data_IF_284656331462
#
_entry.id   IF_284656331462
#
_cell.length_a   1.000
_cell.length_b   1.000
_cell.length_c   1.000
_cell.angle_alpha   90.00
_cell.angle_beta   90.00
_cell.angle_gamma   90.00
#
_symmetry.space_group_name_H-M   'P 1'
#
loop_
_entity.id
_entity.type
_entity.pdbx_description
1 polymer ?
#
# COMPACT_ATOMS: atom_id res chain seq x y z
N UNK A 1 19.32 -3.31 -23.45
CA UNK A 1 19.88 -2.28 -22.62
C UNK A 1 19.24 -0.93 -23.39
N UNK A 2 19.17 -0.53 -24.15
CA UNK A 2 19.08 0.68 -25.05
C UNK A 2 17.42 1.18 -24.53
N UNK A 3 16.44 -0.08 -24.35
CA UNK A 3 15.14 -0.27 -24.06
C UNK A 3 14.87 0.38 -22.88
N UNK A 4 15.42 -0.42 -21.96
CA UNK A 4 15.83 0.03 -20.75
C UNK A 4 15.89 1.29 -20.01
N UNK A 5 17.32 2.11 -20.44
CA UNK A 5 17.33 3.38 -20.26
C UNK A 5 16.33 3.99 -20.71
N UNK A 6 15.65 4.13 -21.89
CA UNK A 6 14.78 4.79 -21.86
C UNK A 6 13.21 4.85 -21.62
N UNK A 7 13.08 3.83 -20.59
CA UNK A 7 12.35 3.56 -19.49
C UNK A 7 12.98 4.14 -18.58
N UNK A 8 14.07 3.98 -17.89
CA UNK A 8 14.36 4.80 -16.62
C UNK A 8 13.75 6.34 -16.95
N UNK A 9 14.85 7.21 -17.59
CA UNK A 9 14.53 8.44 -18.01
C UNK A 9 12.98 8.60 -18.35
N UNK A 10 12.01 8.30 -18.43
CA UNK A 10 10.83 8.32 -18.99
C UNK A 10 10.34 8.30 -17.41
N UNK A 11 10.18 7.01 -16.27
CA UNK A 11 9.93 6.99 -15.01
C UNK A 11 10.62 8.27 -14.19
N UNK A 12 11.91 8.49 -14.58
CA UNK A 12 12.46 9.17 -13.60
C UNK A 12 12.00 10.13 -13.68
N UNK A 13 11.97 10.85 -14.93
CA UNK A 13 10.83 12.38 -15.06
C UNK A 13 9.92 12.38 -14.51
N UNK A 14 9.03 11.55 -14.68
CA UNK A 14 7.40 11.06 -14.35
C UNK A 14 7.40 11.13 -12.71
N UNK A 15 8.45 10.57 -12.25
CA UNK A 15 8.51 10.56 -10.73
C UNK A 15 8.87 11.91 -10.24
N UNK A 16 9.32 12.21 -10.80
CA UNK A 16 9.97 13.79 -10.36
C UNK A 16 8.81 15.11 -10.36
N UNK A 17 7.59 14.53 -11.06
CA UNK A 17 6.65 15.41 -11.66
C UNK A 17 5.68 15.01 -10.46
N UNK A 18 5.02 13.55 -10.36
CA UNK A 18 4.39 13.41 -9.29
C UNK A 18 4.88 13.81 -7.96
N UNK A 19 6.08 13.54 -7.78
CA UNK A 19 6.83 14.27 -6.28
C UNK A 19 6.73 16.05 -6.26
N UNK A 20 6.63 16.87 -7.30
CA UNK A 20 6.82 18.09 -7.29
C UNK A 20 5.11 18.25 -7.00
N UNK A 21 3.97 17.49 -7.43
CA UNK A 21 2.65 17.83 -7.62
C UNK A 21 2.32 17.27 -6.06
N UNK A 22 2.83 15.45 -5.75
CA UNK A 22 2.43 15.09 -3.97
C UNK A 22 3.15 16.40 -2.78
N UNK A 23 4.41 16.87 -3.45
CA UNK A 23 4.77 18.18 -2.37
C UNK A 23 3.51 19.25 -2.18
N UNK A 24 2.96 19.65 -3.39
CA UNK A 24 2.46 21.23 -3.50
C UNK A 24 1.54 20.59 -2.68
N UNK A 25 0.79 19.29 -2.70
CA UNK A 25 -0.62 19.13 -2.30
C UNK A 25 -0.60 19.09 -0.73
N UNK A 26 0.26 18.45 -0.61
CA UNK A 26 0.77 17.83 1.00
C UNK A 26 0.99 19.38 1.52
N UNK A 27 1.45 20.69 1.34
CA UNK A 27 1.79 21.90 1.66
C UNK A 27 0.32 22.74 1.59
N UNK A 28 -0.39 22.71 0.76
CA UNK A 28 -1.55 23.05 0.63
C UNK A 28 -2.75 22.59 1.56
N UNK A 29 -2.63 20.71 1.76
CA UNK A 29 -3.63 20.37 3.08
C UNK A 29 -2.86 20.95 4.60
N UNK A 30 -1.71 21.24 4.53
CA UNK A 30 -1.37 21.66 5.67
C UNK A 30 -1.89 23.42 6.18
N UNK A 31 -1.56 24.37 5.21
CA UNK A 31 -2.36 25.52 4.77
C UNK A 31 -4.05 25.33 5.31
N UNK A 32 -4.57 24.68 4.92
CA UNK A 32 -6.20 24.19 4.99
C UNK A 32 -6.11 23.47 6.39
N UNK A 33 -5.63 23.06 6.82
CA UNK A 33 -5.98 22.18 8.13
C UNK A 33 -5.39 23.31 9.46
N UNK A 34 -4.45 25.04 9.15
CA UNK A 34 -4.36 25.40 10.05
C UNK A 34 -5.14 26.80 9.94
N UNK A 35 -5.96 26.86 9.05
CA UNK A 35 -7.20 27.85 8.47
C UNK A 35 -8.38 27.04 9.11
N UNK A 36 -8.37 26.00 9.01
CA UNK A 36 -9.98 25.34 10.60
C UNK A 36 -9.16 25.26 11.33
N UNK A 37 -8.20 25.15 12.15
CA UNK A 37 -7.96 25.13 13.62
C UNK A 37 -8.02 26.42 13.64
N UNK A 38 -7.75 27.72 13.11
CA UNK A 38 -8.26 28.98 13.28
C UNK A 38 -9.86 29.30 13.44
N UNK A 39 -10.32 29.09 12.38
CA UNK A 39 -11.61 28.77 12.05
C UNK A 39 -12.46 28.56 13.23
N UNK A 40 -12.11 27.01 13.65
CA UNK A 40 -12.78 26.33 15.05
C UNK A 40 -12.21 27.33 15.96
N UNK A 41 -11.30 27.49 16.40
CA UNK A 41 -10.79 28.67 17.62
C UNK A 41 -11.61 29.80 17.29
N UNK A 42 -12.04 30.12 16.45
CA UNK A 42 -12.92 31.68 16.04
C UNK A 42 -14.51 30.98 16.61
N UNK A 43 -15.10 29.89 15.78
CA UNK A 43 -15.96 29.83 15.85
C UNK A 43 -16.76 29.57 17.47
N UNK A 44 -15.38 29.44 18.32
CA UNK A 44 -15.82 28.96 19.29
C UNK A 44 -16.02 30.13 20.42
N UNK A 45 -15.20 31.51 19.71
CA UNK A 45 -14.65 32.54 20.76
C UNK A 45 -15.85 33.40 20.38
N UNK A 46 -16.51 33.51 19.29
CA UNK A 46 -17.69 34.31 19.00
C UNK A 46 -18.95 33.57 18.45
N UNK A 47 -19.92 33.56 19.53
CA UNK A 47 -20.83 32.38 19.24
C UNK A 47 -21.93 33.66 18.83
N UNK A 48 -21.90 34.93 18.19
CA UNK A 48 -22.38 35.94 17.31
C UNK A 48 -23.47 35.53 15.87
N UNK A 49 -22.21 34.62 15.25
CA UNK A 49 -22.08 34.87 14.03
C UNK A 49 -22.02 33.74 13.22
N UNK A 50 -23.03 33.02 12.28
CA UNK A 50 -22.67 31.73 11.94
C UNK A 50 -21.84 31.57 10.60
N UNK A 51 -21.33 32.51 10.02
CA UNK A 51 -20.05 32.87 8.86
C UNK A 51 -18.99 31.71 9.30
N UNK A 52 -18.29 31.77 10.27
CA UNK A 52 -17.30 31.19 10.89
C UNK A 52 -17.89 29.52 10.71
N UNK A 53 -19.38 29.18 11.01
CA UNK A 53 -19.24 27.95 10.60
C UNK A 53 -19.39 27.18 9.51
N UNK A 54 -20.55 27.78 9.08
CA UNK A 54 -19.94 27.43 7.48
C UNK A 54 -18.97 27.53 6.15
N UNK A 55 -17.83 28.47 6.65
CA UNK A 55 -16.42 28.39 5.87
C UNK A 55 -15.31 27.77 6.76
N UNK A 56 -16.05 27.11 8.20
CA UNK A 56 -15.06 25.46 8.56
C UNK A 56 -16.03 24.53 7.89
N UNK A 57 -16.87 24.25 7.72
CA UNK A 57 -17.59 23.34 6.78
C UNK A 57 -16.59 23.26 5.45
N UNK A 58 -17.12 24.76 4.98
CA UNK A 58 -16.13 24.52 3.55
C UNK A 58 -14.95 24.29 3.34
N UNK A 59 -14.23 24.83 4.52
CA UNK A 59 -12.60 24.09 4.60
C UNK A 59 -12.61 22.57 5.00
N UNK A 60 -13.66 21.87 5.47
CA UNK A 60 -13.85 20.63 5.49
C UNK A 60 -13.83 19.57 4.16
N UNK A 61 -14.41 20.37 3.15
CA UNK A 61 -14.45 19.63 2.28
C UNK A 61 -13.71 19.87 1.03
N UNK A 62 -12.93 20.60 1.19
CA UNK A 62 -11.66 21.48 0.23
C UNK A 62 -10.70 20.41 1.19
N UNK A 63 -10.44 20.19 2.36
CA UNK A 63 -9.44 19.25 2.82
C UNK A 63 -9.60 17.74 2.06
N UNK A 64 -11.24 17.20 2.43
CA UNK A 64 -11.39 15.93 2.00
C UNK A 64 -11.01 15.63 0.41
N UNK A 65 -11.31 16.93 -0.30
CA UNK A 65 -11.12 17.07 -1.78
C UNK A 65 -9.54 16.58 -2.03
N UNK A 66 -8.67 17.50 -1.04
CA UNK A 66 -7.38 17.53 -1.56
C UNK A 66 -6.59 15.89 -0.84
N UNK A 67 -7.30 15.22 0.40
CA UNK A 67 -7.11 14.06 0.67
C UNK A 67 -6.76 13.18 -0.33
N UNK A 68 -8.05 12.91 -1.03
CA UNK A 68 -8.58 11.98 -2.03
C UNK A 68 -7.50 12.28 -3.13
N UNK A 69 -7.16 13.52 -3.81
CA UNK A 69 -6.66 13.77 -4.35
C UNK A 69 -4.62 13.34 -4.24
N UNK A 70 -4.38 13.77 -3.30
CA UNK A 70 -2.83 13.28 -2.66
C UNK A 70 -2.98 11.81 -2.50
N UNK A 71 -3.57 11.18 -1.86
CA UNK A 71 -4.21 9.47 -2.32
C UNK A 71 -4.07 8.91 -3.59
N UNK A 72 -4.44 9.73 -4.67
CA UNK A 72 -4.06 9.42 -6.02
C UNK A 72 -2.49 9.18 -6.50
N UNK A 73 -2.37 10.69 -6.15
CA UNK A 73 -0.83 10.85 -6.73
C UNK A 73 0.23 10.28 -5.71
N UNK A 74 -0.14 10.01 -4.54
CA UNK A 74 0.84 8.72 -4.00
C UNK A 74 0.60 7.88 -4.34
N UNK A 75 0.01 7.00 -4.32
CA UNK A 75 -0.38 5.71 -5.55
C UNK A 75 0.41 5.79 -6.65
N UNK A 76 0.30 6.73 -7.51
CA UNK A 76 0.41 6.78 -8.79
C UNK A 76 1.93 7.20 -9.03
N UNK A 77 3.04 8.03 -7.68
CA UNK A 77 4.05 8.17 -7.40
C UNK A 77 4.65 6.86 -6.91
N UNK A 78 4.10 5.91 -6.41
CA UNK A 78 4.44 4.46 -5.72
C UNK A 78 4.65 3.56 -7.41
N UNK A 79 3.90 3.45 -8.15
CA UNK A 79 3.82 2.56 -8.83
C UNK A 79 5.14 3.10 -9.81
N UNK A 80 5.11 4.23 -9.87
CA UNK A 80 6.29 4.92 -11.29
C UNK A 80 7.63 4.54 -10.39
N UNK A 81 7.12 5.17 -8.96
CA UNK A 81 9.08 4.78 -8.04
C UNK A 81 9.34 3.08 -8.41
N UNK A 82 8.52 2.25 -8.04
CA UNK A 82 8.61 0.48 -8.77
C UNK A 82 8.92 0.66 -10.10
N UNK A 83 8.27 0.78 -10.95
CA UNK A 83 8.42 0.52 -12.45
C UNK A 83 10.05 1.44 -12.79
N UNK A 84 10.43 2.30 -12.42
CA UNK A 84 11.87 2.47 -12.45
C UNK A 84 13.19 1.80 -11.94
N UNK A 85 12.61 1.66 -10.55
CA UNK A 85 13.26 0.62 -9.82
C UNK A 85 13.56 -1.45 -10.56
N UNK A 86 12.44 -1.66 -11.00
CA UNK A 86 12.71 -2.55 -12.24
C UNK A 86 13.45 -2.29 -13.15
N UNK A 87 13.74 -0.85 -13.87
CA UNK A 87 14.05 -0.83 -14.97
C UNK A 87 15.29 -0.46 -14.77
N UNK A 88 15.94 -0.21 -13.70
CA UNK A 88 17.22 0.24 -12.82
C UNK A 88 17.99 -1.48 -12.43
N UNK A 89 17.43 -2.37 -11.94
CA UNK A 89 17.54 -3.57 -11.73
C UNK A 89 18.00 -4.48 -12.90
N UNK A 90 17.10 -4.38 -14.10
CA UNK A 90 17.32 -4.93 -15.06
C UNK A 90 18.25 -4.51 -16.17
N UNK A 91 19.01 -3.04 -15.63
CA UNK A 91 20.11 -2.16 -16.27
C UNK A 91 21.32 -2.99 -15.57
N UNK A 92 21.04 -2.60 -14.00
CA UNK A 92 22.52 -3.33 -13.47
C UNK A 92 22.49 -4.86 -13.37
N UNK A 93 21.73 -5.85 -13.83
CA UNK A 93 21.77 -7.43 -14.11
C UNK A 93 22.48 -7.15 -15.53
N UNK A 94 22.17 -6.49 -16.16
CA UNK A 94 23.36 -6.37 -17.53
C UNK A 94 24.32 -6.20 -17.60
N UNK A 95 24.85 -5.01 -16.69
CA UNK A 95 26.41 -4.53 -16.54
C UNK A 95 26.79 -5.89 -15.80
N UNK A 96 26.35 -6.76 -15.34
CA UNK A 96 26.84 -7.56 -14.56
C UNK A 96 26.66 -7.91 -12.60
N UNK A 97 25.90 -6.99 -12.82
CA UNK A 97 25.93 -6.76 -11.06
C UNK A 97 24.72 -7.25 -10.54
N UNK A 98 23.84 -8.56 -10.19
CA UNK A 98 22.68 -8.95 -9.90
C UNK A 98 22.43 -8.61 -8.38
N UNK A 99 21.31 -7.53 -8.72
CA UNK A 99 20.61 -7.24 -7.54
C UNK A 99 19.67 -7.99 -7.21
N UNK A 100 19.42 -9.54 -7.54
CA UNK A 100 17.98 -10.13 -7.44
C UNK A 100 18.41 -10.87 -6.21
N UNK A 101 17.63 -12.07 -5.77
CA UNK A 101 17.75 -12.76 -4.44
C UNK A 101 18.47 -14.28 -5.03
N UNK A 102 19.16 -14.85 -4.35
CA UNK A 102 20.10 -16.18 -5.06
C UNK A 102 19.44 -17.11 -4.52
N UNK A 103 18.49 -17.27 -3.82
CA UNK A 103 17.67 -18.84 -3.46
C UNK A 103 18.81 -19.40 -2.12
N UNK A 104 20.08 -18.95 -1.87
CA UNK A 104 20.71 -19.74 -0.85
C UNK A 104 20.09 -20.40 0.17
N UNK A 105 18.61 -20.06 0.81
CA UNK A 105 17.93 -21.00 1.63
C UNK A 105 17.24 -22.43 0.88
N UNK A 106 17.72 -22.79 -0.24
CA UNK A 106 17.37 -24.01 -1.00
C UNK A 106 18.70 -24.65 -1.49
N UNK A 107 19.86 -24.22 -1.00
CA UNK A 107 20.88 -25.26 -1.32
C UNK A 107 20.86 -26.05 -0.58
N UNK A 108 20.71 -27.54 -1.19
CA UNK A 108 20.86 -28.94 -0.50
C UNK A 108 22.20 -30.03 -1.14
N UNK A 109 22.95 -29.93 -0.26
CA UNK A 109 24.13 -30.70 -0.62
C UNK A 109 24.05 -32.58 -1.09
N UNK A 110 22.75 -32.54 -0.91
CA UNK A 110 22.82 -34.01 -0.87
C UNK A 110 21.21 -34.30 -2.31
N UNK A 111 21.23 -33.19 -2.70
CA UNK A 111 20.28 -32.96 -4.23
C UNK A 111 21.49 -33.40 -5.05
N UNK A 112 20.84 -34.36 -6.09
CA UNK A 112 21.38 -35.23 -7.34
C UNK A 112 22.05 -34.39 -8.15
N UNK A 113 21.94 -32.90 -8.20
CA UNK A 113 22.17 -31.85 -9.08
C UNK A 113 22.36 -30.53 -8.96
N UNK A 114 21.59 -30.43 -7.91
CA UNK A 114 21.28 -28.59 -7.67
C UNK A 114 22.76 -27.93 -7.19
N UNK A 115 23.75 -28.78 -6.18
CA UNK A 115 24.71 -28.42 -5.62
C UNK A 115 25.63 -28.19 -6.92
N UNK A 116 26.09 -29.39 -7.42
CA UNK A 116 27.08 -29.31 -8.52
C UNK A 116 26.88 -28.15 -9.90
N UNK A 117 25.44 -27.82 -9.90
CA UNK A 117 25.12 -27.25 -11.36
C UNK A 117 24.76 -25.80 -10.94
N UNK A 118 25.25 -25.38 -9.38
CA UNK A 118 24.96 -24.19 -8.98
C UNK A 118 23.41 -23.54 -9.14
N UNK A 119 22.83 -24.41 -8.71
CA UNK A 119 20.80 -23.51 -9.63
C UNK A 119 20.69 -22.92 -7.87
N UNK A 120 21.49 -22.93 -7.20
CA UNK A 120 21.27 -21.87 -5.92
C UNK A 120 22.61 -20.71 -5.51
N UNK A 121 22.37 -20.16 -4.63
CA UNK A 121 23.38 -19.09 -3.98
C UNK A 121 23.94 -18.00 -5.00
N UNK A 122 24.90 -17.57 -5.02
CA UNK A 122 25.82 -16.55 -5.39
C UNK A 122 25.71 -16.90 -7.08
N UNK A 123 25.77 -16.04 -8.17
CA UNK A 123 26.08 -16.23 -9.94
C UNK A 123 25.62 -17.53 -10.10
N UNK A 124 24.00 -18.10 -9.52
CA UNK A 124 23.31 -19.17 -9.46
C UNK A 124 22.65 -18.96 -10.80
N UNK A 125 22.19 -20.37 -11.29
CA UNK A 125 20.83 -19.74 -12.42
C UNK A 125 19.70 -19.36 -11.48
N UNK A 126 19.69 -19.73 -10.52
CA UNK A 126 18.24 -19.32 -9.76
C UNK A 126 18.42 -17.78 -10.05
N UNK A 127 19.53 -17.33 -9.15
CA UNK A 127 19.79 -15.99 -9.34
C UNK A 127 19.70 -15.08 -10.43
N UNK A 128 20.28 -15.93 -11.69
CA UNK A 128 20.19 -15.44 -12.85
C UNK A 128 18.17 -15.56 -13.51
N UNK A 129 17.42 -16.11 -13.07
CA UNK A 129 16.36 -16.17 -13.54
C UNK A 129 15.02 -15.67 -12.43
N UNK A 130 15.62 -15.23 -11.46
CA UNK A 130 14.42 -14.75 -10.27
C UNK A 130 14.20 -12.86 -10.47
N UNK A 131 12.51 -12.67 -11.30
CA UNK A 131 11.99 -11.93 -10.85
C UNK A 131 10.55 -12.32 -10.16
N UNK A 132 11.21 -13.13 -9.29
CA UNK A 132 9.45 -12.95 -8.66
C UNK A 132 9.45 -12.08 -7.28
N UNK A 133 8.11 -11.71 -6.81
CA UNK A 133 7.97 -10.61 -6.29
C UNK A 133 7.16 -10.87 -4.94
N UNK A 134 6.59 -12.27 -5.23
CA UNK A 134 6.23 -12.84 -4.01
C UNK A 134 6.75 -14.33 -3.83
N UNK A 135 6.73 -14.31 -1.80
CA UNK A 135 7.11 -15.99 -1.85
C UNK A 135 6.92 -16.80 -1.78
N UNK A 136 5.35 -17.51 -2.72
CA UNK A 136 5.06 -18.10 -3.62
C UNK A 136 5.89 -18.29 -4.51
N UNK A 137 5.57 -17.05 -5.58
CA UNK A 137 6.35 -17.42 -6.86
C UNK A 137 7.86 -17.92 -6.72
N UNK A 138 8.62 -17.00 -5.34
CA UNK A 138 9.80 -17.11 -5.38
C UNK A 138 10.26 -19.12 -4.62
N UNK A 139 9.10 -19.48 -4.07
CA UNK A 139 9.44 -20.86 -3.61
C UNK A 139 8.97 -21.28 -4.60
N UNK A 140 7.89 -21.32 -5.81
CA UNK A 140 7.51 -22.31 -7.12
C UNK A 140 8.72 -21.95 -7.74
N UNK A 141 9.27 -21.37 -8.18
CA UNK A 141 10.42 -20.94 -9.49
C UNK A 141 11.28 -22.15 -8.59
N UNK A 142 12.08 -22.16 -7.20
CA UNK A 142 13.04 -22.78 -6.20
C UNK A 142 12.38 -23.98 -6.49
N UNK A 143 11.19 -24.35 -5.89
CA UNK A 143 11.37 -26.06 -6.50
C UNK A 143 10.69 -26.24 -7.93
N UNK A 144 10.47 -26.06 -8.88
CA UNK A 144 10.53 -25.98 -10.55
C UNK A 144 12.12 -26.16 -10.76
N UNK A 145 13.05 -25.91 -10.45
CA UNK A 145 14.63 -25.81 -10.29
C UNK A 145 15.05 -27.14 -9.70
N UNK A 146 14.64 -28.17 -8.56
CA UNK A 146 14.85 -28.69 -8.20
C UNK A 146 14.50 -29.90 -8.67
N UNK A 147 13.13 -29.88 -9.26
CA UNK A 147 12.72 -31.34 -10.21
C UNK A 147 12.24 -31.17 -11.56
N UNK A 148 12.89 -31.70 -12.28
CA UNK A 148 12.45 -31.53 -13.36
C UNK A 148 11.02 -32.05 -13.88
N UNK A 149 10.52 -31.79 -15.10
CA UNK A 149 8.97 -31.55 -15.37
C UNK A 149 9.01 -32.52 -16.21
N UNK A 150 7.81 -33.02 -16.46
CA UNK A 150 7.37 -33.75 -17.58
C UNK A 150 7.30 -32.97 -18.89
N UNK A 151 7.12 -33.45 -19.91
CA UNK A 151 7.56 -33.00 -21.46
C UNK A 151 6.24 -32.45 -22.23
N UNK A 152 5.01 -32.66 -21.25
CA UNK A 152 3.76 -31.52 -21.57
C UNK A 152 3.98 -30.66 -20.57
N UNK A 153 4.44 -30.25 -19.53
CA UNK A 153 4.35 -29.44 -18.81
C UNK A 153 5.06 -28.42 -19.31
N UNK A 154 6.53 -29.10 -19.62
CA UNK A 154 7.83 -28.06 -20.68
C UNK A 154 7.20 -27.27 -22.05
N UNK A 155 6.13 -28.08 -22.01
CA UNK A 155 6.04 -27.57 -23.53
C UNK A 155 4.39 -26.51 -22.83
N UNK A 156 3.98 -26.28 -22.25
CA UNK A 156 2.77 -25.49 -21.64
C UNK A 156 3.66 -23.98 -21.16
N UNK A 157 4.88 -24.56 -20.38
CA UNK A 157 5.57 -23.52 -19.93
C UNK A 157 6.10 -22.64 -21.17
N UNK A 158 6.44 -23.07 -21.97
CA UNK A 158 7.34 -22.62 -23.08
C UNK A 158 6.44 -21.42 -24.06
N UNK A 159 5.15 -22.28 -24.00
CA UNK A 159 4.66 -21.54 -24.51
C UNK A 159 3.48 -20.23 -23.92
N UNK A 160 3.72 -20.63 -22.70
CA UNK A 160 3.27 -19.39 -21.93
C UNK A 160 4.53 -18.04 -21.25
N UNK A 161 5.80 -18.78 -21.72
CA UNK A 161 6.99 -17.33 -21.84
C UNK A 161 6.73 -16.97 -23.30
N UNK A 162 6.24 -17.58 -24.42
CA UNK A 162 6.48 -17.14 -25.65
C UNK A 162 5.53 -16.01 -25.91
N UNK A 163 4.12 -16.08 -25.29
CA UNK A 163 2.65 -14.98 -25.12
C UNK A 163 2.95 -14.08 -24.20
N UNK A 164 4.17 -14.28 -23.22
CA UNK A 164 4.44 -13.25 -22.28
C UNK A 164 5.41 -12.19 -22.79
N UNK A 165 6.87 -13.05 -23.48
CA UNK A 165 7.89 -12.13 -23.99
C UNK A 165 7.50 -10.68 -24.45
N UNK A 166 6.60 -10.90 -25.31
CA UNK A 166 6.34 -9.75 -26.18
C UNK A 166 5.76 -8.38 -25.34
N UNK A 167 4.96 -8.76 -23.94
CA UNK A 167 4.30 -7.85 -23.22
C UNK A 167 5.08 -7.40 -22.30
N UNK A 168 6.28 -6.41 -22.54
CA UNK A 168 7.16 -6.15 -21.39
C UNK A 168 6.40 -5.18 -20.56
N UNK A 169 5.40 -3.99 -20.66
CA UNK A 169 4.43 -3.30 -20.37
C UNK A 169 3.58 -3.88 -19.58
N UNK A 170 3.30 -4.97 -19.31
CA UNK A 170 2.48 -6.12 -18.84
C UNK A 170 3.28 -6.83 -17.49
N UNK A 171 3.99 -7.16 -18.30
CA UNK A 171 4.75 -7.91 -17.31
C UNK A 171 5.68 -6.76 -16.26
N UNK A 172 6.07 -5.67 -16.37
CA UNK A 172 6.40 -4.74 -15.85
C UNK A 172 5.32 -4.23 -14.72
N UNK A 173 4.44 -3.74 -15.18
CA UNK A 173 3.28 -3.46 -14.44
C UNK A 173 2.78 -4.48 -13.45
N UNK A 174 2.74 -5.29 -13.95
CA UNK A 174 2.16 -6.76 -12.59
C UNK A 174 3.58 -6.93 -11.56
N UNK A 175 4.88 -6.85 -12.46
CA UNK A 175 6.19 -7.09 -11.11
C UNK A 175 5.76 -5.56 -10.19
N UNK A 176 5.58 -4.45 -10.33
CA UNK A 176 5.26 -3.07 -10.26
C UNK A 176 4.84 -3.13 -8.72
N UNK A 177 3.42 -4.16 -8.93
CA UNK A 177 2.39 -4.33 -8.31
C UNK A 177 2.92 -5.50 -7.10
N UNK A 178 3.64 -6.21 -7.53
CA UNK A 178 3.81 -7.01 -6.48
C UNK A 178 4.74 -6.92 -5.82
N UNK A 179 5.77 -5.71 -6.15
CA UNK A 179 7.05 -5.23 -5.18
C UNK A 179 6.23 -4.06 -4.58
N UNK A 180 5.28 -3.26 -4.52
CA UNK A 180 4.44 -2.24 -3.98
C UNK A 180 4.14 -2.99 -2.07
N UNK A 181 3.74 -4.38 -2.65
CA UNK A 181 2.90 -5.52 -1.22
C UNK A 181 4.27 -5.91 -0.14
N UNK A 182 5.33 -6.25 -0.66
CA UNK A 182 6.42 -6.34 0.07
C UNK A 182 6.06 -7.67 0.82
N UNK A 183 5.65 -8.25 0.32
CA UNK A 183 5.58 -10.08 0.10
C UNK A 183 6.33 -10.98 0.60
N UNK A 184 6.39 -11.46 2.14
CA UNK A 184 7.31 -12.32 2.67
C UNK A 184 6.74 -13.17 3.36
N UNK A 185 7.96 -14.47 3.44
CA UNK A 185 7.66 -16.04 4.27
C UNK A 185 6.41 -15.18 5.63
N UNK A 186 6.87 -14.71 6.33
CA UNK A 186 6.30 -13.90 7.43
C UNK A 186 4.66 -13.41 7.48
N UNK A 187 4.66 -12.54 6.27
CA UNK A 187 3.17 -12.46 5.38
C UNK A 187 2.70 -13.71 5.65
N UNK A 188 3.15 -14.30 4.62
CA UNK A 188 2.14 -15.43 4.17
C UNK A 188 1.48 -16.30 5.46
N UNK A 189 2.57 -16.58 6.17
CA UNK A 189 2.15 -17.41 7.72
C UNK A 189 1.20 -16.47 8.49
N UNK A 190 1.82 -15.64 8.49
CA UNK A 190 0.41 -14.62 9.39
C UNK A 190 -0.40 -14.75 8.63
N UNK A 191 -0.98 -14.43 7.50
CA UNK A 191 -2.07 -15.13 6.44
C UNK A 191 -2.98 -16.01 6.91
N UNK A 192 -1.93 -17.29 6.67
CA UNK A 192 -2.38 -18.41 6.93
C UNK A 192 -2.97 -18.73 8.80
N UNK A 193 -2.56 -18.02 9.43
CA UNK A 193 -2.59 -18.09 10.82
C UNK A 193 -3.87 -17.43 10.86
N UNK A 194 -3.93 -16.44 10.67
CA UNK A 194 -5.24 -15.30 10.58
C UNK A 194 -6.47 -15.66 10.14
N UNK A 195 -6.45 -16.83 8.68
CA UNK A 195 -7.45 -17.28 8.53
C UNK A 195 -7.79 -18.39 9.40
N UNK A 196 -7.42 -19.22 10.50
CA UNK A 196 -7.49 -19.88 11.70
C UNK A 196 -7.99 -18.98 12.68
N UNK A 197 -7.84 -17.57 12.78
CA UNK A 197 -7.72 -17.13 14.04
C UNK A 197 -9.49 -16.76 14.51
N UNK A 198 -10.51 -16.13 15.15
CA UNK A 198 -11.06 -16.21 15.46
C UNK A 198 -11.49 -14.79 15.75
N UNK A 199 -12.67 -13.75 15.97
CA UNK A 199 -12.61 -12.53 15.68
C UNK A 199 -12.17 -11.92 17.19
N UNK A 200 -11.72 -11.28 16.54
CA UNK A 200 -10.82 -10.32 17.94
C UNK A 200 -12.17 -9.13 18.65
N UNK A 201 -12.56 -9.39 18.28
CA UNK A 201 -13.66 -8.15 19.17
C UNK A 201 -14.77 -8.71 19.68
N UNK A 202 -15.38 -8.57 21.10
CA UNK A 202 -16.30 -8.79 21.76
C UNK A 202 -17.80 -8.01 20.72
N UNK A 203 -18.79 -8.60 21.12
CA UNK A 203 -20.03 -8.16 20.13
C UNK A 203 -20.46 -7.27 21.01
N UNK A 204 -20.42 -6.56 22.36
CA UNK A 204 -20.98 -5.57 22.92
C UNK A 204 -20.33 -4.27 22.18
N UNK A 205 -18.13 -4.40 21.88
CA UNK A 205 -17.47 -3.24 20.85
C UNK A 205 -18.02 -3.36 19.94
N UNK A 206 -18.05 -4.02 19.13
CA UNK A 206 -18.98 -3.96 17.72
C UNK A 206 -20.36 -3.22 18.05
N UNK A 207 -21.19 -3.72 18.62
CA UNK A 207 -22.37 -2.34 18.70
C UNK A 207 -21.75 -1.29 19.08
N UNK A 208 -21.16 -1.22 19.75
CA UNK A 208 -20.75 0.46 20.15
C UNK A 208 -19.79 0.86 19.07
N UNK A 209 -18.93 0.41 18.62
CA UNK A 209 -18.58 0.58 16.88
C UNK A 209 -19.40 1.36 15.79
N UNK A 210 -20.43 0.85 16.06
CA UNK A 210 -21.87 1.41 14.84
C UNK A 210 -22.72 2.43 15.65
N UNK A 211 -23.18 2.09 16.89
CA UNK A 211 -23.83 3.35 17.94
C UNK A 211 -23.34 4.40 18.34
N UNK A 212 -22.24 4.65 18.27
CA UNK A 212 -21.46 6.04 18.57
C UNK A 212 -21.64 6.60 17.47
N UNK A 213 -20.88 6.46 15.80
CA UNK A 213 -20.69 7.28 14.95
C UNK A 213 -22.36 7.37 14.28
N UNK A 214 -23.42 6.74 14.76
CA UNK A 214 -25.14 6.44 14.60
C UNK A 214 -25.44 7.69 15.19
N UNK A 215 -25.17 7.85 17.09
CA UNK A 215 -25.46 8.98 17.67
C UNK A 215 -24.62 10.45 17.50
N UNK A 216 -23.81 10.53 16.49
CA UNK A 216 -22.82 11.87 16.19
C UNK A 216 -23.70 12.43 15.16
N UNK A 217 -24.07 11.34 14.43
CA UNK A 217 -24.65 12.03 12.88
C UNK A 217 -26.11 12.11 12.79
N UNK A 218 -26.93 11.78 14.38
CA UNK A 218 -28.02 11.88 14.87
C UNK A 218 -28.22 13.37 15.42
N UNK A 219 -26.70 13.71 15.97
CA UNK A 219 -26.89 14.91 17.08
C UNK A 219 -26.71 16.01 15.61
N UNK A 220 -25.75 15.91 14.83
CA UNK A 220 -25.51 17.00 13.80
C UNK A 220 -26.83 17.20 13.16
N UNK A 221 -27.53 16.41 12.88
CA UNK A 221 -28.71 16.52 12.16
C UNK A 221 -30.01 17.22 12.46
N UNK A 222 -29.89 16.91 14.35
CA UNK A 222 -30.66 17.94 14.84
C UNK A 222 -30.07 19.31 15.64
N UNK A 223 -28.49 19.52 15.61
CA UNK A 223 -28.51 20.40 15.01
C UNK A 223 -28.33 21.57 13.99
N UNK A 224 -28.79 20.69 12.99
CA UNK A 224 -29.02 21.28 11.47
C UNK A 224 -30.22 21.78 11.24
N UNK A 225 -30.77 21.64 12.00
CA UNK A 225 -32.64 21.81 12.02
C UNK A 225 -33.10 22.83 13.35
N UNK A 226 -32.58 22.44 14.38
CA UNK A 226 -32.70 23.65 15.42
C UNK A 226 -32.16 24.70 15.37
N UNK A 227 -30.66 24.65 15.18
CA UNK A 227 -29.93 25.75 15.40
C UNK A 227 -29.58 25.79 16.53
N UNK A 228 -29.79 25.30 17.36
CA UNK A 228 -29.22 26.00 18.96
C UNK A 228 -27.99 25.35 19.91
N UNK A 229 -27.48 26.37 19.80
CA UNK A 229 -26.00 26.35 20.34
C UNK A 229 -25.78 24.89 21.61
N UNK A 230 -26.65 24.96 22.10
CA UNK A 230 -26.17 23.93 23.27
C UNK A 230 -26.04 22.58 22.83
N UNK A 231 -26.15 22.11 21.29
CA UNK A 231 -26.28 20.82 20.69
C UNK A 231 -24.28 20.54 20.36
N UNK A 232 -23.93 21.70 20.28
CA UNK A 232 -22.41 22.07 20.01
C UNK A 232 -21.81 21.05 21.03
N UNK A 233 -21.88 21.21 22.35
CA UNK A 233 -21.30 21.01 23.43
C UNK A 233 -21.34 19.20 23.31
N UNK A 234 -22.87 18.59 23.00
CA UNK A 234 -22.87 17.09 22.85
C UNK A 234 -22.23 17.09 21.82
N UNK A 235 -22.30 17.49 20.53
CA UNK A 235 -21.72 16.96 19.40
C UNK A 235 -19.91 16.75 19.91
N UNK A 236 -19.04 17.93 20.31
CA UNK A 236 -17.96 18.01 20.60
C UNK A 236 -17.57 16.87 21.52
N UNK A 237 -18.45 16.53 22.81
CA UNK A 237 -18.23 15.85 23.63
C UNK A 237 -18.24 13.84 22.98
N UNK A 238 -19.62 13.95 22.15
CA UNK A 238 -19.60 12.48 21.38
C UNK A 238 -18.60 12.10 20.32
N UNK A 239 -17.68 13.50 19.87
CA UNK A 239 -16.58 13.39 18.58
C UNK A 239 -15.35 13.11 19.34
N UNK A 240 -15.29 13.50 20.33
CA UNK A 240 -13.78 13.09 21.18
C UNK A 240 -14.45 12.22 22.34
N UNK A 241 -15.50 11.33 22.66
CA UNK A 241 -15.31 9.90 22.78
C UNK A 241 -15.16 8.88 21.35
N UNK A 242 -15.90 9.25 19.76
CA UNK A 242 -15.68 8.65 19.15
C UNK A 242 -13.43 8.30 18.52
N UNK A 243 -13.26 9.42 18.88
CA UNK A 243 -11.99 9.63 18.40
C UNK A 243 -10.60 9.08 19.43
N UNK A 244 -11.21 8.91 20.72
CA UNK A 244 -10.89 8.07 21.77
C UNK A 244 -10.90 6.50 21.66
N UNK A 245 -11.72 6.11 21.38
CA UNK A 245 -12.15 4.50 20.71
C UNK A 245 -11.72 4.34 19.85
N UNK A 246 -12.01 5.16 18.63
CA UNK A 246 -10.85 4.78 17.44
C UNK A 246 -9.37 4.54 17.30
N UNK A 247 -8.95 5.89 18.16
CA UNK A 247 -7.35 6.09 18.64
C UNK A 247 -7.02 4.29 19.61
N UNK A 248 -7.76 4.08 20.61
CA UNK A 248 -7.46 2.50 21.24
C UNK A 248 -7.86 1.59 20.13
N UNK A 249 -8.79 1.11 19.35
CA UNK A 249 -8.90 0.30 18.39
C UNK A 249 -7.74 0.12 17.44
N UNK A 250 -7.65 1.45 16.90
CA UNK A 250 -6.14 1.10 15.65
C UNK A 250 -5.64 1.03 15.84
N UNK A 251 -4.52 0.61 17.08
CA UNK A 251 -3.55 -0.50 17.23
C UNK A 251 -3.99 -1.81 16.82
N UNK A 252 -4.93 -2.71 17.50
CA UNK A 252 -5.76 -3.52 17.44
C UNK A 252 -5.97 -4.03 15.71
N UNK A 253 -6.66 -2.57 14.77
CA UNK A 253 -6.92 -2.78 13.35
C UNK A 253 -5.69 -3.00 12.55
N UNK A 254 -4.26 -2.32 13.00
CA UNK A 254 -2.86 -2.29 12.72
C UNK A 254 -2.65 -3.86 12.82
N UNK A 255 -2.71 -4.63 13.78
CA UNK A 255 -1.93 -5.44 14.15
C UNK A 255 -2.89 -6.42 13.03
N UNK A 256 -4.15 -6.68 13.37
CA UNK A 256 -4.81 -7.38 11.81
C UNK A 256 -4.48 -7.20 11.04
N UNK A 257 -4.34 -6.34 10.50
CA UNK A 257 -3.98 -5.98 8.88
C UNK A 257 -2.59 -5.83 8.71
N UNK A 258 -1.50 -5.61 9.34
CA UNK A 258 -0.37 -5.56 8.68
C UNK A 258 0.63 -6.97 9.62
N UNK A 259 -0.02 -7.94 10.28
CA UNK A 259 0.71 -9.04 11.54
C UNK A 259 2.04 -7.73 12.24
N UNK A 260 1.70 -7.08 12.60
CA UNK A 260 2.93 -6.17 13.67
C UNK A 260 2.67 -5.64 15.06
#
# INVERSE_FOLDING_TARGET
MLEYEKLVDYYGNKFQELTRIYNRISFGRLLVAVVMVYLFYYAFSNTTSYLPVIFLGLAVVLFIVLLRWHNRVSSDRRMVKSLLQINQNEIAFLQGNNPFDNGAEYIDHQHLYTFDLDIFGAHSLFQYLNRTGTFLGYDRLAKRLRQPLSREEIFLNQQAVSELKPLLSLRQKINALVVQYRDSKEVYRHLENWQKSSPSFSQVVAVFMYLLPMLLFSLILVFAFTLQPQFLNYIALVFIINLVLLGRFSKQIKRELYGA
#
